data_IF_266422473014
#
_entry.id   IF_266422473014
#
_cell.length_a   1.000
_cell.length_b   1.000
_cell.length_c   1.000
_cell.angle_alpha   90.00
_cell.angle_beta   90.00
_cell.angle_gamma   90.00
#
_symmetry.space_group_name_H-M   'P 1'
#
loop_
_entity.id
_entity.type
_entity.pdbx_description
1 polymer ?
#
# COMPACT_ATOMS: atom_id res chain seq x y z
N UNK A 1 -22.08 2.58 23.90
CA UNK A 1 -20.89 2.64 22.33
C UNK A 1 -19.68 2.10 22.15
N UNK A 2 -18.82 1.95 23.09
CA UNK A 2 -17.62 1.50 23.25
C UNK A 2 -17.65 -0.31 23.02
N UNK A 3 -18.48 -0.68 23.48
CA UNK A 3 -18.27 -2.15 23.17
C UNK A 3 -19.04 -2.48 21.64
N UNK A 4 -19.37 -1.87 20.67
CA UNK A 4 -19.74 -1.67 19.53
C UNK A 4 -18.51 -1.64 18.58
N UNK A 5 -17.93 -0.55 19.16
CA UNK A 5 -16.50 -0.35 17.95
C UNK A 5 -15.76 -1.41 18.08
N UNK A 6 -15.48 -1.90 19.65
CA UNK A 6 -14.42 -2.99 19.97
C UNK A 6 -14.60 -4.41 18.81
N UNK A 7 -16.25 -4.54 18.61
CA UNK A 7 -16.72 -5.72 17.72
C UNK A 7 -15.80 -5.85 16.33
N UNK A 8 -16.34 -4.45 15.80
CA UNK A 8 -15.91 -3.79 14.28
C UNK A 8 -14.55 -3.92 14.03
N UNK A 9 -13.30 -3.15 14.89
CA UNK A 9 -12.38 -3.52 15.03
C UNK A 9 -11.25 -4.54 14.91
N UNK A 10 -11.75 -5.44 15.84
CA UNK A 10 -11.28 -6.71 15.42
C UNK A 10 -12.05 -7.44 14.34
N UNK A 11 -13.25 -6.97 13.83
CA UNK A 11 -13.82 -7.72 13.05
C UNK A 11 -12.98 -7.74 11.18
N UNK A 12 -13.02 -6.52 11.29
CA UNK A 12 -11.85 -5.90 10.31
C UNK A 12 -10.75 -6.53 9.77
N UNK A 13 -9.89 -6.62 11.41
CA UNK A 13 -9.19 -7.20 11.59
C UNK A 13 -8.96 -8.95 10.62
N UNK A 14 -10.09 -9.75 10.96
CA UNK A 14 -10.52 -11.16 10.84
C UNK A 14 -10.72 -11.33 9.36
N UNK A 15 -11.56 -10.27 8.55
CA UNK A 15 -11.85 -10.30 7.55
C UNK A 15 -10.91 -9.80 6.11
N UNK A 16 -9.88 -9.31 7.04
CA UNK A 16 -9.12 -8.57 5.95
C UNK A 16 -8.70 -9.45 4.71
N UNK A 17 -8.34 -10.85 4.72
CA UNK A 17 -8.31 -11.72 3.67
C UNK A 17 -8.92 -11.51 3.19
N UNK A 18 -10.25 -12.08 3.14
CA UNK A 18 -11.62 -12.11 2.46
C UNK A 18 -11.76 -10.43 1.65
N UNK A 19 -11.26 -9.50 2.39
CA UNK A 19 -11.15 -8.01 1.81
C UNK A 19 -10.55 -8.23 1.16
N UNK A 20 -8.93 -8.45 0.88
CA UNK A 20 -8.21 -8.67 0.08
C UNK A 20 -8.21 -9.39 -1.30
N UNK A 21 -9.12 -10.37 -0.84
CA UNK A 21 -9.83 -11.26 -2.00
C UNK A 21 -10.39 -10.78 -3.16
N UNK A 22 -11.60 -9.45 -2.45
CA UNK A 22 -12.68 -9.46 -2.96
C UNK A 22 -12.18 -8.20 -3.72
N UNK A 23 -11.40 -7.49 -3.00
CA UNK A 23 -11.08 -6.47 -3.44
C UNK A 23 -9.93 -6.52 -5.12
N UNK A 24 -8.90 -7.38 -5.27
CA UNK A 24 -8.43 -8.56 -6.34
C UNK A 24 -9.22 -8.40 -6.89
N UNK A 25 -10.70 -9.31 -6.79
CA UNK A 25 -11.56 -9.96 -8.13
C UNK A 25 -11.87 -8.56 -8.20
N UNK A 26 -12.78 -7.60 -7.71
CA UNK A 26 -13.16 -6.28 -8.16
C UNK A 26 -12.46 -5.86 -8.75
N UNK A 27 -11.13 -5.45 -8.58
CA UNK A 27 -9.67 -4.48 -9.64
C UNK A 27 -9.65 -5.39 -10.79
N UNK A 28 -10.11 -6.92 -11.08
CA UNK A 28 -9.46 -7.58 -11.77
C UNK A 28 -10.84 -8.53 -12.38
N UNK A 29 -11.97 -8.05 -12.93
CA UNK A 29 -13.06 -8.31 -13.15
C UNK A 29 -13.22 -9.50 -14.04
N UNK A 30 -12.57 -8.98 -15.04
CA UNK A 30 -12.48 -9.49 -16.83
C UNK A 30 -11.28 -10.51 -16.92
N UNK A 31 -11.57 -11.42 -15.83
CA UNK A 31 -10.84 -12.47 -16.06
C UNK A 31 -11.26 -13.47 -16.91
N UNK A 32 -12.01 -13.52 -18.07
CA UNK A 32 -11.99 -14.06 -18.93
C UNK A 32 -10.56 -13.90 -20.65
N UNK A 33 -10.43 -12.41 -20.19
CA UNK A 33 -9.18 -11.99 -20.86
C UNK A 33 -8.47 -12.65 -21.16
N UNK A 34 -7.88 -13.21 -20.09
CA UNK A 34 -6.89 -14.08 -19.55
C UNK A 34 -6.66 -15.04 -20.80
N UNK A 35 -7.65 -15.63 -20.60
CA UNK A 35 -7.93 -16.74 -21.93
C UNK A 35 -7.95 -16.58 -23.62
N UNK A 36 -8.82 -15.22 -23.60
CA UNK A 36 -8.45 -14.52 -24.70
C UNK A 36 -7.22 -13.72 -25.28
N UNK A 37 -6.24 -13.62 -24.54
CA UNK A 37 -4.98 -12.63 -24.89
C UNK A 37 -5.06 -11.47 -24.72
N UNK A 38 -6.72 -10.76 -24.59
CA UNK A 38 -6.94 -9.52 -25.28
C UNK A 38 -6.78 -8.55 -24.02
N UNK A 39 -6.02 -7.15 -24.05
CA UNK A 39 -6.50 -6.08 -22.50
C UNK A 39 -7.64 -5.58 -23.22
N UNK A 40 -8.67 -5.84 -21.71
CA UNK A 40 -9.83 -4.95 -21.47
C UNK A 40 -9.84 -3.55 -22.11
N UNK A 41 -10.42 -2.67 -22.91
CA UNK A 41 -10.45 -1.41 -23.88
C UNK A 41 -11.45 -0.59 -22.74
N UNK A 42 -12.54 -1.10 -22.10
CA UNK A 42 -13.62 -0.19 -22.07
C UNK A 42 -13.47 0.78 -21.08
N UNK A 43 -14.59 1.64 -21.06
CA UNK A 43 -14.47 3.18 -20.24
C UNK A 43 -14.08 2.94 -18.53
N UNK A 44 -13.85 1.78 -17.99
CA UNK A 44 -13.68 1.41 -16.59
C UNK A 44 -11.59 2.10 -16.69
N UNK A 45 -11.31 1.26 -17.61
CA UNK A 45 -10.22 1.89 -17.70
C UNK A 45 -9.59 3.30 -17.69
N UNK A 46 -10.74 4.37 -17.52
CA UNK A 46 -10.50 5.85 -17.60
C UNK A 46 -10.56 6.61 -16.20
N UNK A 47 -10.95 5.34 -14.79
CA UNK A 47 -10.88 5.42 -13.83
C UNK A 47 -9.86 4.21 -13.08
N UNK A 48 -8.99 5.48 -12.06
CA UNK A 48 -7.90 4.48 -11.39
C UNK A 48 -7.80 4.22 -10.26
N UNK A 49 -7.40 2.67 -10.34
CA UNK A 49 -7.92 1.74 -8.83
C UNK A 49 -6.87 2.33 -7.74
N UNK A 50 -7.33 2.18 -6.27
CA UNK A 50 -6.70 2.76 -5.40
C UNK A 50 -5.72 1.82 -4.95
N UNK A 51 -5.11 0.91 -5.44
CA UNK A 51 -4.06 -0.31 -5.49
C UNK A 51 -3.20 -0.22 -5.87
N UNK A 52 -2.20 -0.87 -6.24
CA UNK A 52 -1.20 -1.25 -7.59
C UNK A 52 -1.60 -2.49 -8.29
N UNK A 53 -2.27 -2.25 -9.44
CA UNK A 53 -2.47 -3.02 -10.41
C UNK A 53 -2.07 -2.67 -11.87
N UNK A 54 -1.89 -3.37 -13.01
CA UNK A 54 -1.40 -2.96 -14.14
C UNK A 54 -2.28 -2.79 -14.65
N UNK A 55 -2.05 -1.59 -15.50
CA UNK A 55 -3.00 -1.41 -16.47
C UNK A 55 -2.90 -2.36 -18.31
N UNK A 56 -1.75 -2.82 -17.76
CA UNK A 56 -1.88 -4.29 -19.64
C UNK A 56 -2.42 -5.50 -18.95
N UNK A 57 -2.79 -5.36 -17.73
CA UNK A 57 -3.40 -6.89 -17.25
C UNK A 57 -4.54 -7.08 -18.30
N UNK A 58 -5.47 -8.36 -18.62
CA UNK A 58 -5.94 -8.62 -19.33
C UNK A 58 -7.31 -8.36 -18.48
N UNK A 59 -7.36 -8.71 -17.56
CA UNK A 59 -8.59 -8.60 -16.28
C UNK A 59 -9.01 -6.94 -15.78
N UNK A 60 -7.74 -5.95 -15.60
CA UNK A 60 -7.84 -5.16 -15.09
C UNK A 60 -8.92 -4.60 -15.59
N UNK A 61 -10.12 -4.12 -14.50
CA UNK A 61 -10.88 -3.08 -15.08
C UNK A 61 -11.00 -1.41 -14.56
N UNK A 62 -9.85 -1.16 -14.19
CA UNK A 62 -9.13 0.10 -14.29
C UNK A 62 -7.11 0.42 -14.25
N UNK A 63 -7.60 1.78 -14.49
CA UNK A 63 -5.88 2.24 -14.86
C UNK A 63 -4.66 1.98 -13.22
N UNK A 64 -4.00 1.84 -13.51
CA UNK A 64 -2.81 2.06 -12.70
C UNK A 64 -2.74 3.65 -11.82
N UNK A 65 -2.73 3.63 -10.60
CA UNK A 65 -2.55 4.85 -9.70
C UNK A 65 -1.03 6.05 -10.83
N UNK A 66 -0.09 4.80 -10.48
CA UNK A 66 1.04 5.55 -10.74
C UNK A 66 1.57 5.39 -11.93
N UNK A 67 1.31 4.41 -13.07
CA UNK A 67 0.82 4.30 -14.13
C UNK A 67 0.64 5.72 -14.78
N UNK A 68 -0.64 6.38 -14.09
CA UNK A 68 -1.52 7.23 -14.49
C UNK A 68 -0.89 8.70 -14.47
N UNK A 69 -0.09 8.83 -13.21
CA UNK A 69 0.25 9.74 -12.81
C UNK A 69 1.78 10.12 -13.37
N UNK A 70 2.51 9.20 -13.64
CA UNK A 70 3.71 8.90 -14.60
C UNK A 70 3.07 9.73 -16.01
N UNK A 71 2.00 9.14 -16.46
CA UNK A 71 1.76 9.59 -18.03
C UNK A 71 1.50 11.35 -17.68
N UNK A 72 0.90 11.61 -16.74
CA UNK A 72 0.20 13.31 -16.50
C UNK A 72 1.77 13.48 -16.17
N UNK A 73 2.41 13.72 -15.42
CA UNK A 73 3.87 14.42 -15.13
C UNK A 73 4.63 14.07 -16.01
N UNK A 74 4.95 13.10 -17.00
CA UNK A 74 5.15 13.23 -18.27
C UNK A 74 4.70 14.24 -19.82
N UNK A 75 3.50 14.53 -19.11
CA UNK A 75 2.70 15.38 -20.37
C UNK A 75 2.87 16.74 -19.59
N UNK A 76 3.13 16.92 -19.16
CA UNK A 76 3.13 18.60 -18.18
C UNK A 76 3.59 19.55 -19.03
N UNK A 77 4.29 19.27 -20.07
CA UNK A 77 4.66 20.03 -21.27
C UNK A 77 3.22 20.86 -21.99
N UNK A 78 2.33 19.69 -22.49
CA UNK A 78 1.10 19.97 -22.91
C UNK A 78 0.06 20.41 -21.91
N UNK A 79 -0.17 19.52 -20.78
CA UNK A 79 -1.60 19.56 -20.27
C UNK A 79 -1.50 19.25 -18.68
N UNK A 80 -1.21 19.54 -18.28
CA UNK A 80 -1.69 19.05 -16.59
C UNK A 80 -3.00 18.33 -16.37
N UNK A 81 -2.95 16.87 -15.49
CA UNK A 81 -4.73 16.59 -15.42
C UNK A 81 -4.48 16.46 -13.82
N UNK A 82 -4.87 17.46 -13.04
CA UNK A 82 -4.94 17.20 -11.59
C UNK A 82 -5.82 15.79 -11.44
N UNK A 83 -6.74 15.62 -12.15
CA UNK A 83 -7.71 14.36 -11.82
C UNK A 83 -6.74 13.06 -10.85
N UNK A 84 -5.96 12.91 -11.15
CA UNK A 84 -5.04 11.70 -10.98
C UNK A 84 -4.28 12.82 -9.31
N UNK A 85 -3.69 13.45 -9.30
CA UNK A 85 -3.08 13.68 -8.54
C UNK A 85 -4.19 14.02 -7.06
N UNK A 86 -5.42 14.83 -7.38
CA UNK A 86 -6.40 14.66 -6.57
C UNK A 86 -6.78 13.61 -6.01
N UNK A 87 -7.09 12.58 -6.78
CA UNK A 87 -7.69 11.39 -6.47
C UNK A 87 -6.79 10.25 -5.71
N UNK A 88 -5.22 10.60 -6.18
CA UNK A 88 -4.59 9.89 -5.06
C UNK A 88 -4.22 10.85 -3.62
N UNK A 89 -4.73 12.16 -3.70
CA UNK A 89 -4.12 13.13 -2.62
C UNK A 89 -5.56 12.54 -1.93
N UNK A 90 -6.63 12.97 -2.38
CA UNK A 90 -7.67 12.38 -1.60
C UNK A 90 -8.21 11.07 -0.77
N UNK A 91 -7.77 9.81 -1.49
CA UNK A 91 -7.65 8.74 -1.23
C UNK A 91 -6.32 8.31 0.12
N UNK A 92 -5.30 9.21 -0.29
CA UNK A 92 -4.58 9.40 0.98
C UNK A 92 -4.80 9.82 1.89
N UNK A 93 -4.96 10.74 2.10
CA UNK A 93 -6.42 12.00 3.07
C UNK A 93 -7.49 11.05 4.07
N UNK A 94 -8.03 10.21 2.90
CA UNK A 94 -9.00 9.44 3.52
C UNK A 94 -8.57 8.13 3.93
N UNK A 95 -8.19 7.55 3.67
CA UNK A 95 -7.49 6.36 4.43
C UNK A 95 -6.08 6.34 4.25
N UNK A 96 -5.02 6.89 3.95
CA UNK A 96 -3.50 6.67 4.38
C UNK A 96 -3.17 5.38 3.49
N UNK A 97 -2.22 4.41 4.03
CA UNK A 97 -1.60 3.21 4.12
C UNK A 97 -2.73 2.32 4.23
N UNK A 98 -4.22 2.44 4.67
CA UNK A 98 -5.43 1.42 4.71
C UNK A 98 -5.42 0.78 3.36
N UNK A 99 -5.21 1.60 2.33
CA UNK A 99 -5.28 0.69 0.91
C UNK A 99 -4.09 -0.30 0.46
N UNK A 100 -2.72 0.01 1.14
CA UNK A 100 -2.10 -1.11 0.78
C UNK A 100 -2.36 -1.81 1.60
N UNK A 101 -2.95 -1.74 2.56
CA UNK A 101 -3.45 -3.49 4.02
C UNK A 101 -4.35 -4.16 3.27
N UNK A 102 -5.64 -3.66 2.40
CA UNK A 102 -6.51 -4.33 2.09
C UNK A 102 -7.14 -4.20 0.67
N UNK A 103 -6.63 -3.43 -0.10
CA UNK A 103 -7.45 -2.95 -1.32
C UNK A 103 -6.35 -3.10 -1.94
N UNK A 104 -4.95 -3.63 -2.12
CA UNK A 104 -3.90 -3.67 -3.38
C UNK A 104 -3.71 -5.56 -3.73
N UNK A 105 -4.00 -5.67 -4.83
CA UNK A 105 -3.93 -6.51 -5.17
C UNK A 105 -2.43 -7.44 -5.14
N UNK A 106 -1.01 -6.38 -5.59
CA UNK A 106 0.35 -6.73 -5.19
C UNK A 106 0.36 -7.26 -3.71
N UNK A 107 -0.16 -5.73 -2.90
CA UNK A 107 0.56 -6.05 -1.31
C UNK A 107 -0.43 -7.52 -1.07
N UNK A 108 -1.16 -8.49 -1.60
CA UNK A 108 -1.62 -9.66 -1.09
C UNK A 108 -1.37 -10.86 -1.63
N UNK A 109 -0.76 -10.39 -2.82
CA UNK A 109 -0.30 -11.59 -3.67
C UNK A 109 1.13 -11.70 -2.97
N UNK A 110 2.28 -10.70 -2.35
CA UNK A 110 3.32 -10.85 -1.32
C UNK A 110 3.11 -11.52 0.01
N UNK A 111 1.73 -11.04 0.24
CA UNK A 111 1.72 -12.04 1.66
C UNK A 111 1.12 -13.42 1.64
N UNK A 112 0.90 -13.34 0.14
CA UNK A 112 0.16 -15.09 0.13
C UNK A 112 1.69 -15.78 -0.09
N UNK A 113 2.50 -15.31 -0.87
CA UNK A 113 3.60 -15.92 -1.02
C UNK A 113 4.89 -16.28 0.60
N UNK A 114 4.61 -15.27 1.25
CA UNK A 114 5.19 -14.78 2.92
C UNK A 114 4.34 -16.33 3.58
N UNK A 115 3.35 -16.65 3.41
CA UNK A 115 3.06 -18.00 3.84
C UNK A 115 3.68 -18.86 3.93
N UNK A 116 4.35 -19.11 2.66
CA UNK A 116 4.95 -20.28 2.48
C UNK A 116 5.80 -20.14 3.69
N UNK A 117 6.12 -21.91 4.32
CA UNK A 117 6.77 -22.12 5.72
C UNK A 117 8.04 -22.59 5.13
N UNK A 118 8.93 -21.05 5.05
CA UNK A 118 10.70 -20.78 5.13
C UNK A 118 11.02 -19.92 6.45
N UNK A 119 12.06 -20.23 6.72
CA UNK A 119 13.02 -19.28 7.43
C UNK A 119 12.44 -17.37 7.30
N UNK A 120 11.90 -16.80 8.26
CA UNK A 120 11.27 -15.83 8.12
C UNK A 120 12.47 -14.23 8.89
N UNK A 121 12.44 -13.52 8.29
CA UNK A 121 13.71 -12.18 8.42
C UNK A 121 13.07 -11.56 8.87
N UNK A 122 13.14 -10.73 10.27
CA UNK A 122 13.06 -9.40 10.82
C UNK A 122 13.91 -8.06 9.48
N UNK A 123 12.71 -7.36 9.27
CA UNK A 123 13.55 -5.92 8.52
C UNK A 123 13.61 -4.89 9.32
N UNK A 124 13.90 -5.30 10.77
CA UNK A 124 13.97 -4.27 11.60
C UNK A 124 15.72 -3.36 11.20
N UNK A 125 16.67 -4.07 10.75
CA UNK A 125 18.02 -3.71 11.04
C UNK A 125 17.98 -3.31 9.38
N UNK A 126 16.63 -3.41 8.75
CA UNK A 126 16.88 -2.56 7.06
C UNK A 126 16.17 -1.23 7.35
N UNK A 127 15.82 -0.71 8.09
CA UNK A 127 15.12 0.83 7.92
C UNK A 127 15.62 1.04 7.18
N UNK A 128 16.64 1.43 7.29
CA UNK A 128 17.72 2.96 5.75
C UNK A 128 16.46 2.71 4.72
N UNK A 129 16.18 1.48 4.16
CA UNK A 129 16.09 0.68 3.03
C UNK A 129 14.82 1.13 2.43
N UNK A 130 13.64 1.95 3.84
CA UNK A 130 12.76 2.19 3.64
C UNK A 130 12.52 3.72 3.17
N UNK A 131 13.84 4.23 2.74
CA UNK A 131 13.64 5.60 1.98
C UNK A 131 13.87 5.54 0.42
N UNK A 132 14.25 4.00 0.56
CA UNK A 132 14.48 3.98 -1.38
C UNK A 132 13.46 4.26 -2.21
N UNK A 133 11.91 4.23 -1.19
CA UNK A 133 11.00 4.36 -1.95
C UNK A 133 10.83 5.28 -2.55
N UNK A 134 11.12 6.46 -1.15
CA UNK A 134 10.95 8.02 -1.53
C UNK A 134 11.91 8.24 -2.61
N UNK A 135 13.01 7.96 -3.17
CA UNK A 135 13.60 8.25 -3.87
C UNK A 135 13.39 7.51 -5.47
N UNK A 136 12.89 6.49 -5.59
CA UNK A 136 12.14 6.02 -6.43
C UNK A 136 10.52 6.58 -6.96
N UNK A 137 10.40 7.08 -6.23
CA UNK A 137 9.17 8.44 -6.47
C UNK A 137 9.78 9.35 -6.78
N UNK A 138 10.32 9.85 -6.49
CA UNK A 138 11.20 11.39 -6.76
C UNK A 138 11.63 11.43 -8.04
N UNK A 139 12.68 10.71 -8.05
CA UNK A 139 13.67 10.07 -8.88
C UNK A 139 12.87 9.66 -10.38
N UNK A 140 12.02 8.41 -10.27
CA UNK A 140 11.61 7.82 -11.66
C UNK A 140 10.02 7.62 -11.92
N UNK A 141 9.68 8.53 -10.80
CA UNK A 141 7.89 8.50 -11.11
C UNK A 141 7.73 10.35 -11.70
N UNK A 142 8.66 10.93 -10.99
CA UNK A 142 8.60 12.16 -11.23
C UNK A 142 9.41 12.90 -12.34
N UNK A 143 11.07 13.13 -11.68
CA UNK A 143 11.74 13.86 -12.66
C UNK A 143 12.17 13.00 -13.49
N UNK A 144 12.43 11.92 -14.21
CA UNK A 144 12.67 11.06 -15.37
C UNK A 144 11.91 11.21 -16.20
N UNK A 145 10.15 11.19 -16.14
CA UNK A 145 9.24 11.55 -17.21
C UNK A 145 9.48 12.97 -17.68
N UNK A 146 9.91 14.28 -16.61
CA UNK A 146 10.02 15.44 -17.20
C UNK A 146 11.06 15.78 -18.12
N UNK A 147 12.41 14.93 -17.41
CA UNK A 147 13.70 15.45 -17.96
C UNK A 147 13.74 14.42 -19.59
N UNK A 148 13.65 13.47 -19.40
CA UNK A 148 13.43 13.02 -20.45
C UNK A 148 12.29 12.48 -21.35
N UNK A 149 12.00 13.17 -22.80
CA UNK A 149 11.34 12.83 -22.98
C UNK A 149 11.39 12.42 -24.75
N UNK A 150 10.34 12.03 -25.14
CA UNK A 150 10.72 11.46 -26.52
C UNK A 150 10.43 12.19 -27.75
N UNK A 151 10.59 12.02 -29.12
CA UNK A 151 10.45 12.73 -30.07
C UNK A 151 9.35 13.67 -30.20
N UNK A 152 7.85 12.70 -29.93
CA UNK A 152 6.85 13.41 -30.16
C UNK A 152 6.76 14.75 -28.49
N UNK A 153 7.76 14.43 -27.73
CA UNK A 153 8.09 15.68 -26.38
C UNK A 153 7.24 14.91 -25.07
N UNK A 154 6.46 13.45 -25.46
CA UNK A 154 6.08 13.06 -24.04
C UNK A 154 7.29 12.15 -22.90
N UNK A 155 6.80 12.19 -22.22
CA UNK A 155 8.07 11.53 -21.01
C UNK A 155 7.51 9.97 -21.09
N UNK A 156 8.59 9.42 -20.93
CA UNK A 156 8.51 7.61 -20.75
C UNK A 156 8.41 7.44 -19.43
N UNK A 157 7.32 6.62 -18.85
CA UNK A 157 6.66 6.14 -17.36
C UNK A 157 7.96 5.41 -16.87
N UNK A 158 9.53 5.38 -16.43
CA UNK A 158 10.61 5.19 -16.40
C UNK A 158 10.18 3.92 -15.05
N UNK A 159 9.26 4.33 -14.19
CA UNK A 159 9.29 3.15 -13.31
C UNK A 159 8.43 1.78 -13.57
N UNK A 160 7.30 2.32 -14.53
CA UNK A 160 6.53 1.06 -14.81
C UNK A 160 7.44 0.61 -16.09
N UNK A 161 8.43 1.17 -16.87
CA UNK A 161 9.06 0.50 -17.75
C UNK A 161 10.22 -0.25 -17.55
N UNK A 162 10.90 0.24 -16.49
CA UNK A 162 11.87 -0.99 -15.91
C UNK A 162 12.00 -1.21 -14.55
N UNK A 163 11.48 -0.86 -13.48
CA UNK A 163 11.39 -1.27 -12.31
C UNK A 163 9.89 -2.01 -11.67
N UNK A 164 8.68 -1.80 -12.58
CA UNK A 164 7.94 -2.19 -11.90
C UNK A 164 7.83 -3.94 -12.14
N UNK A 165 7.06 -4.64 -11.00
CA UNK A 165 7.07 -6.00 -11.48
C UNK A 165 5.82 -6.45 -11.53
N UNK A 166 5.05 -5.89 -11.99
CA UNK A 166 3.40 -6.10 -11.54
C UNK A 166 3.32 -6.09 -13.00
N UNK A 167 4.03 -5.34 -14.13
CA UNK A 167 3.97 -5.55 -15.33
C UNK A 167 4.24 -7.05 -15.98
N UNK A 168 4.74 -7.39 -15.57
CA UNK A 168 5.68 -8.40 -16.03
C UNK A 168 4.59 -9.66 -15.44
N UNK A 169 4.02 -9.84 -13.97
CA UNK A 169 3.21 -10.59 -13.64
C UNK A 169 1.68 -10.89 -13.88
N UNK A 170 0.95 -9.61 -14.45
CA UNK A 170 -0.33 -9.74 -14.85
C UNK A 170 -0.14 -9.33 -16.22
N UNK A 171 0.59 -8.95 -16.97
CA UNK A 171 0.13 -8.47 -18.14
C UNK A 171 1.21 -9.17 -19.24
N UNK A 172 2.65 -9.21 -19.30
CA UNK A 172 3.44 -9.65 -19.90
C UNK A 172 3.30 -11.57 -19.62
N UNK A 173 3.72 -11.81 -18.66
CA UNK A 173 3.29 -13.31 -18.85
C UNK A 173 2.12 -13.51 -19.07
N UNK A 174 0.73 -13.42 -18.38
CA UNK A 174 -0.38 -13.99 -19.54
C UNK A 174 -0.67 -13.72 -20.71
N UNK A 175 0.04 -12.65 -21.64
CA UNK A 175 -0.36 -11.98 -22.68
C UNK A 175 0.48 -13.20 -23.40
N UNK A 176 2.11 -13.26 -23.07
CA UNK A 176 2.53 -14.10 -23.63
C UNK A 176 2.47 -14.96 -23.40
N UNK A 177 1.61 -16.25 -22.66
CA UNK A 177 1.31 -17.67 -22.86
C UNK A 177 0.51 -17.78 -24.10
N UNK A 178 -0.66 -16.63 -24.19
CA UNK A 178 -1.69 -17.24 -25.27
C UNK A 178 -1.72 -16.51 -26.64
N UNK A 179 -0.43 -15.40 -26.76
CA UNK A 179 -0.67 -15.07 -27.97
C UNK A 179 1.30 -14.93 -28.50
N UNK A 180 1.17 -15.95 -29.42
CA UNK A 180 2.61 -16.25 -29.95
C UNK A 180 2.95 -15.07 -30.81
N UNK A 181 2.57 -14.06 -31.24
CA UNK A 181 2.69 -12.94 -31.60
C UNK A 181 3.61 -11.65 -30.73
N UNK A 182 2.94 -12.00 -29.54
CA UNK A 182 3.73 -10.86 -27.63
C UNK A 182 4.88 -11.66 -28.16
N UNK A 183 5.27 -13.38 -27.62
CA UNK A 183 6.32 -14.10 -27.31
C UNK A 183 7.32 -13.74 -28.09
N UNK A 184 7.21 -13.75 -29.45
CA UNK A 184 8.68 -13.23 -30.38
C UNK A 184 8.84 -12.13 -30.41
N UNK A 185 8.05 -11.31 -29.56
CA UNK A 185 8.28 -10.04 -29.60
C UNK A 185 9.29 -9.31 -28.28
N UNK A 186 8.73 -10.59 -26.99
CA UNK A 186 9.58 -10.03 -25.97
C UNK A 186 11.30 -10.01 -26.04
N UNK A 187 11.86 -8.88 -25.71
CA UNK A 187 13.19 -8.40 -25.97
C UNK A 187 14.15 -8.57 -24.58
N UNK A 188 15.14 -7.91 -24.44
CA UNK A 188 15.97 -8.19 -22.80
C UNK A 188 15.30 -6.98 -22.19
N UNK A 189 14.19 -5.93 -22.07
CA UNK A 189 13.67 -5.47 -21.65
C UNK A 189 12.91 -6.35 -20.60
N UNK A 190 11.79 -7.58 -21.44
CA UNK A 190 11.54 -8.76 -20.53
C UNK A 190 11.69 -9.25 -19.95
N UNK A 191 13.26 -9.77 -20.59
CA UNK A 191 14.10 -10.42 -19.39
C UNK A 191 14.71 -9.83 -18.03
N UNK A 192 15.11 -8.60 -18.19
CA UNK A 192 15.29 -7.70 -17.00
C UNK A 192 14.55 -7.48 -16.03
N UNK A 193 13.09 -7.14 -16.33
CA UNK A 193 12.25 -6.73 -15.71
C UNK A 193 11.07 -8.51 -14.92
N UNK A 194 11.85 -9.70 -15.71
CA UNK A 194 11.25 -10.88 -15.23
C UNK A 194 11.99 -11.53 -14.06
N UNK A 195 13.59 -10.79 -14.04
CA UNK A 195 14.60 -11.59 -12.97
C UNK A 195 13.99 -10.23 -11.72
N UNK A 196 13.76 -9.19 -12.16
CA UNK A 196 13.09 -8.01 -11.30
C UNK A 196 11.92 -8.76 -10.23
N UNK A 197 10.84 -9.78 -10.68
CA UNK A 197 10.11 -9.90 -10.16
C UNK A 197 10.41 -11.20 -9.63
N UNK A 198 11.33 -12.17 -9.95
CA UNK A 198 12.09 -13.36 -9.71
C UNK A 198 12.60 -12.78 -7.88
N UNK A 199 13.27 -11.88 -7.92
CA UNK A 199 13.90 -11.20 -6.94
C UNK A 199 12.71 -10.93 -5.77
N UNK A 200 11.80 -10.13 -6.84
CA UNK A 200 10.57 -9.72 -5.78
C UNK A 200 9.63 -11.06 -5.33
N UNK A 201 9.72 -12.05 -6.03
CA UNK A 201 8.95 -13.03 -5.74
C UNK A 201 9.96 -14.16 -4.40
N UNK A 202 11.02 -14.09 -4.55
CA UNK A 202 12.25 -14.68 -3.61
C UNK A 202 12.28 -13.85 -2.56
N UNK A 203 12.17 -12.22 -2.07
CA UNK A 203 12.32 -12.04 -1.01
C UNK A 203 11.20 -11.70 -0.62
N UNK A 204 9.73 -11.79 -1.47
CA UNK A 204 8.75 -12.14 -0.42
C UNK A 204 8.30 -13.34 0.17
N UNK A 205 9.19 -14.42 0.02
CA UNK A 205 9.32 -15.19 0.80
C UNK A 205 9.67 -15.64 1.89
N UNK A 206 10.89 -14.52 2.24
CA UNK A 206 12.07 -14.68 3.12
C UNK A 206 10.83 -12.86 4.00
N UNK A 207 10.89 -12.10 3.50
CA UNK A 207 10.49 -10.95 3.68
C UNK A 207 8.73 -10.89 3.91
N UNK A 208 8.19 -9.87 4.32
CA UNK A 208 7.26 -9.32 4.56
C UNK A 208 6.98 -8.33 3.87
N UNK A 209 6.16 -8.42 2.73
CA UNK A 209 6.04 -7.30 1.50
C UNK A 209 7.00 -6.55 1.19
N UNK A 210 8.31 -6.84 0.92
CA UNK A 210 9.48 -6.15 0.59
C UNK A 210 9.80 -5.37 -0.65
N UNK A 211 8.52 -5.16 -1.61
CA UNK A 211 8.39 -4.22 -2.78
C UNK A 211 7.97 -3.19 -1.97
N UNK A 212 6.79 -3.75 -0.86
CA UNK A 212 6.09 -2.69 -0.62
C UNK A 212 6.54 -1.54 0.43
N UNK A 213 7.71 -2.07 1.26
CA UNK A 213 8.58 -1.69 2.48
C UNK A 213 9.61 -0.49 1.07
N UNK A 214 10.36 -1.26 0.23
CA UNK A 214 11.58 -0.72 -0.20
C UNK A 214 11.32 -0.08 -1.34
N UNK A 215 10.20 -0.44 -2.62
CA UNK A 215 10.62 0.37 -3.68
C UNK A 215 9.03 0.76 -4.21
N UNK A 216 8.02 0.20 -3.44
CA UNK A 216 6.98 0.80 -4.10
C UNK A 216 6.53 2.35 -4.01
N UNK A 217 6.21 3.31 -5.40
CA UNK A 217 5.99 4.63 -5.12
C UNK A 217 4.64 4.80 -4.73
N UNK A 218 4.16 4.14 -4.81
CA UNK A 218 2.65 4.05 -4.50
C UNK A 218 2.69 4.16 -2.65
N UNK A 219 3.25 3.20 -2.44
CA UNK A 219 3.15 2.89 -1.15
C UNK A 219 4.26 4.26 -0.17
N UNK A 220 4.94 4.76 -0.92
CA UNK A 220 5.56 5.79 -0.58
C UNK A 220 4.94 7.49 -0.34
N UNK A 221 4.00 7.35 -1.58
CA UNK A 221 2.64 8.52 -1.62
C UNK A 221 1.61 8.20 -0.46
N UNK A 222 1.43 7.34 -0.80
CA UNK A 222 0.42 6.91 0.74
C UNK A 222 1.37 7.19 2.21
N UNK A 223 2.63 6.74 2.29
CA UNK A 223 3.03 6.86 3.57
C UNK A 223 3.56 8.46 3.92
N UNK A 224 3.34 9.31 3.21
CA UNK A 224 3.45 10.33 3.57
C UNK A 224 2.43 11.36 4.53
N UNK A 225 1.14 10.49 3.56
CA UNK A 225 -0.51 11.47 3.93
C UNK A 225 -0.86 10.39 5.29
N UNK A 226 -0.15 9.98 5.31
CA UNK A 226 -0.44 8.80 6.23
C UNK A 226 -0.51 8.98 7.91
N UNK A 227 -0.08 9.79 8.50
CA UNK A 227 0.13 11.06 9.43
C UNK A 227 -0.80 12.09 9.71
N UNK A 228 -1.44 12.45 8.28
CA UNK A 228 -2.71 13.35 8.09
C UNK A 228 -3.67 12.77 7.88
N UNK A 229 -3.87 11.33 6.98
CA UNK A 229 -5.25 10.94 6.87
C UNK A 229 -6.51 10.51 8.29
N UNK A 230 -7.39 10.34 7.69
CA UNK A 230 -8.50 10.72 8.40
C UNK A 230 -9.06 9.20 9.15
N UNK A 231 -8.47 7.98 8.40
CA UNK A 231 -8.64 6.74 9.20
C UNK A 231 -7.07 6.58 10.02
N UNK A 232 -7.06 6.32 10.91
CA UNK A 232 -6.19 6.54 11.85
C UNK A 232 -6.20 5.33 13.08
N UNK A 233 -5.28 5.08 13.62
CA UNK A 233 -4.52 3.97 15.07
C UNK A 233 -5.19 5.01 15.88
N UNK A 234 -5.63 4.54 17.11
CA UNK A 234 -5.70 5.16 18.15
C UNK A 234 -4.90 3.71 19.32
N UNK A 235 -4.61 4.32 20.55
CA UNK A 235 -3.72 3.66 21.60
C UNK A 235 -4.42 4.25 22.69
N UNK A 236 -5.20 3.63 23.43
CA UNK A 236 -5.99 4.17 24.62
C UNK A 236 -4.61 3.92 26.05
N UNK A 237 -4.53 4.69 26.00
CA UNK A 237 -2.95 4.69 27.32
C UNK A 237 -3.25 4.35 28.31
N UNK A 238 -4.94 4.29 29.07
CA UNK A 238 -5.23 4.12 30.43
C UNK A 238 -5.70 2.19 30.19
N UNK A 239 -5.69 1.61 29.10
CA UNK A 239 -5.99 0.17 28.96
C UNK A 239 -4.47 -0.78 28.34
N UNK A 240 -3.68 0.49 28.21
CA UNK A 240 -2.07 -0.10 27.63
C UNK A 240 -1.14 -0.58 29.23
N UNK A 241 -1.18 -1.96 29.33
CA UNK A 241 -0.02 -2.28 30.14
C UNK A 241 1.25 -2.49 29.73
N UNK A 242 1.70 -1.96 28.52
CA UNK A 242 2.85 -1.91 27.71
C UNK A 242 3.85 -3.04 27.84
N UNK A 243 2.98 -4.44 27.37
CA UNK A 243 3.51 -5.70 27.37
C UNK A 243 4.06 -6.14 26.08
N UNK A 244 4.32 -5.12 25.18
CA UNK A 244 5.16 -5.17 24.17
C UNK A 244 4.35 -6.12 22.74
N UNK A 245 3.35 -7.17 23.37
CA UNK A 245 2.78 -7.79 22.15
C UNK A 245 2.50 -7.44 20.63
N UNK A 246 1.82 -6.39 20.74
CA UNK A 246 1.56 -5.77 19.44
C UNK A 246 2.92 -5.39 18.93
N UNK A 247 3.63 -4.69 19.22
CA UNK A 247 4.67 -4.15 18.53
C UNK A 247 5.66 -5.74 17.68
N UNK A 248 5.58 -6.79 18.63
CA UNK A 248 6.20 -8.33 18.33
C UNK A 248 4.97 -8.70 17.25
N UNK A 249 3.79 -8.53 17.15
CA UNK A 249 2.75 -8.87 16.19
C UNK A 249 3.19 -8.17 14.90
N UNK A 250 3.74 -7.18 14.76
CA UNK A 250 3.61 -6.20 13.46
C UNK A 250 4.78 -6.72 12.97
N UNK A 251 4.08 -6.97 11.53
CA UNK A 251 5.16 -7.65 10.97
C UNK A 251 5.44 -6.57 9.48
N UNK A 252 5.38 -5.13 9.66
CA UNK A 252 5.61 -3.83 9.06
C UNK A 252 6.95 -3.38 10.41
N UNK A 253 7.00 -4.21 11.18
CA UNK A 253 8.50 -3.34 12.53
C UNK A 253 7.97 -1.94 13.00
N UNK A 254 6.72 -1.83 13.22
CA UNK A 254 5.92 -0.72 13.59
C UNK A 254 5.88 -0.86 14.97
N UNK A 255 6.24 -0.44 16.10
CA UNK A 255 5.91 -0.12 17.75
C UNK A 255 4.76 0.94 17.34
N UNK A 256 3.43 0.41 17.52
CA UNK A 256 2.09 1.15 17.23
C UNK A 256 2.10 1.73 19.10
N UNK A 257 2.32 1.63 19.78
CA UNK A 257 2.19 2.26 21.25
C UNK A 257 2.92 3.31 20.92
N UNK A 258 4.16 3.63 20.61
CA UNK A 258 4.81 4.96 20.22
C UNK A 258 4.50 5.38 19.18
N UNK A 259 4.32 4.94 18.21
CA UNK A 259 3.80 5.83 16.52
C UNK A 259 2.61 5.01 16.05
N UNK A 260 1.59 5.36 16.57
CA UNK A 260 0.50 4.41 16.22
C UNK A 260 0.23 4.89 14.53
N UNK A 261 0.47 6.11 14.11
CA UNK A 261 0.15 6.35 12.34
C UNK A 261 1.48 6.54 11.86
N UNK A 262 2.40 6.07 12.35
CA UNK A 262 3.86 5.82 11.73
C UNK A 262 3.88 5.25 9.88
N UNK A 263 4.39 6.16 9.08
CA UNK A 263 4.44 6.52 8.20
C UNK A 263 4.44 4.33 7.32
N UNK A 264 5.42 3.78 8.05
CA UNK A 264 5.47 2.59 7.18
C UNK A 264 3.87 1.48 8.14
N UNK A 265 2.92 2.20 8.18
CA UNK A 265 1.49 1.25 9.40
C UNK A 265 0.53 0.90 8.33
N UNK A 266 0.62 -0.06 7.73
CA UNK A 266 -0.56 -0.21 6.66
C UNK A 266 -2.10 -0.64 7.33
N UNK A 267 -2.11 0.52 8.49
CA UNK A 267 -3.34 -0.20 9.48
C UNK A 267 -3.74 -1.52 9.09
N UNK A 268 -3.14 -2.80 9.07
CA UNK A 268 -3.50 -4.09 8.92
C UNK A 268 -4.27 -4.76 10.16
N UNK A 269 -4.52 -3.79 11.28
CA UNK A 269 -5.08 -4.59 12.36
C UNK A 269 -4.11 -6.09 13.24
N UNK A 270 -3.42 -6.38 12.83
CA UNK A 270 -2.21 -7.32 13.73
C UNK A 270 -1.84 -6.94 15.24
N UNK A 271 -1.95 -6.01 15.31
CA UNK A 271 -1.94 -5.30 16.56
C UNK A 271 -3.26 -5.21 17.42
N UNK A 272 -4.24 -4.68 16.72
CA UNK A 272 -5.41 -5.08 17.14
C UNK A 272 -5.76 -6.44 17.90
N UNK A 273 -5.19 -7.22 17.07
CA UNK A 273 -5.71 -8.82 17.46
C UNK A 273 -4.49 -9.13 18.54
N UNK A 274 -3.61 -8.92 18.50
CA UNK A 274 -2.28 -9.17 19.37
C UNK A 274 -2.67 -8.63 20.92
N UNK A 275 -3.60 -7.51 20.75
CA UNK A 275 -3.71 -6.75 21.89
C UNK A 275 -4.48 -7.52 23.27
N UNK A 276 -4.00 -7.62 24.31
CA UNK A 276 -4.94 -8.83 25.46
C UNK A 276 -5.71 -7.68 26.11
N UNK A 277 -5.91 -6.35 25.95
CA UNK A 277 -6.45 -5.31 26.94
C UNK A 277 -7.25 -4.61 25.51
N UNK A 278 -7.14 -5.17 24.94
CA UNK A 278 -7.81 -4.09 23.69
C UNK A 278 -7.96 -2.46 23.67
N UNK A 279 -6.28 -2.36 24.18
CA UNK A 279 -6.47 -0.74 23.84
C UNK A 279 -5.81 0.12 22.55
N UNK A 280 -5.94 -0.96 21.84
CA UNK A 280 -5.74 0.10 20.05
C UNK A 280 -6.43 -0.64 19.40
N UNK A 281 -7.29 0.44 18.69
CA UNK A 281 -8.72 0.50 17.82
C UNK A 281 -8.41 1.33 16.73
N UNK A 282 -8.83 1.11 16.10
CA UNK A 282 -9.26 2.03 14.64
C UNK A 282 -10.36 3.39 14.98
N UNK A 283 -10.08 4.56 14.42
CA UNK A 283 -10.61 5.45 14.38
C UNK A 283 -11.13 6.62 13.10
N UNK A 284 -11.83 6.87 12.99
CA UNK A 284 -12.14 7.82 11.89
C UNK A 284 -12.50 9.41 12.34
N UNK A 285 -11.34 10.11 11.87
CA UNK A 285 -11.50 11.79 12.19
C UNK A 285 -10.35 12.38 12.65
N UNK A 286 -10.35 13.66 12.49
CA UNK A 286 -9.19 14.52 12.83
C UNK A 286 -10.01 14.96 14.39
N UNK A 287 -9.28 13.78 14.68
CA UNK A 287 -9.96 14.81 16.70
C UNK A 287 -8.33 14.42 17.56
N UNK A 288 -8.42 15.41 18.35
CA UNK A 288 -6.66 15.54 18.90
C UNK A 288 -7.42 14.88 20.37
N UNK A 289 -6.53 13.82 20.94
CA UNK A 289 -6.16 12.97 21.89
C UNK A 289 -6.26 14.52 23.12
N UNK A 290 -6.27 15.38 23.13
CA UNK A 290 -6.41 16.52 23.83
C UNK A 290 -7.11 16.35 25.17
N UNK A 291 -8.55 15.67 24.86
CA UNK A 291 -10.01 15.58 26.02
C UNK A 291 -9.53 15.12 27.32
N UNK A 292 -8.06 13.74 26.90
CA UNK A 292 -7.84 12.71 28.38
C UNK A 292 -6.64 13.74 28.52
N UNK A 293 -6.12 14.56 28.39
CA UNK A 293 -5.29 15.16 29.21
C UNK A 293 -5.70 16.53 30.67
N UNK A 294 -7.19 16.64 30.16
CA UNK A 294 -7.67 17.49 30.79
C UNK A 294 -8.42 16.93 32.56
N UNK A 295 -8.96 15.39 31.56
CA UNK A 295 -9.26 14.85 32.98
C UNK A 295 -8.62 14.07 33.53
N UNK A 296 -7.25 14.08 33.45
CA UNK A 296 -6.18 12.91 33.91
C UNK A 296 -5.37 14.19 34.69
N UNK A 297 -5.53 15.29 34.04
CA UNK A 297 -5.10 16.68 35.58
C UNK A 297 -6.22 16.94 36.61
N UNK A 298 -7.22 16.94 36.28
CA UNK A 298 -8.15 16.64 37.30
C UNK A 298 -8.19 15.75 37.99
N UNK A 299 -7.94 14.75 37.51
CA UNK A 299 -7.81 13.37 38.95
C UNK A 299 -6.64 13.64 39.69
N UNK A 300 -5.40 14.13 38.82
CA UNK A 300 -4.61 14.56 39.53
C UNK A 300 -4.54 14.94 40.96
N UNK A 301 -4.99 16.50 40.25
CA UNK A 301 -5.26 17.11 41.38
C UNK A 301 -5.93 16.79 42.41
N UNK A 302 -7.55 15.76 42.01
CA UNK A 302 -8.39 15.47 43.58
C UNK A 302 -7.49 14.39 44.10
N UNK A 303 -6.58 13.72 44.13
CA UNK A 303 -5.60 12.48 44.80
C UNK A 303 -4.67 13.52 45.55
N UNK A 304 -4.04 14.51 45.12
CA UNK A 304 -3.76 16.00 45.81
C UNK A 304 -4.36 16.42 46.85
N UNK A 305 -5.73 16.67 46.99
CA UNK A 305 -6.71 17.04 47.80
C UNK A 305 -7.13 16.08 48.84
N UNK A 306 -7.16 14.53 48.42
CA UNK A 306 -7.63 13.94 49.14
C UNK A 306 -6.41 13.35 50.45
N UNK A 307 -5.18 13.80 49.98
CA UNK A 307 -3.58 13.33 50.93
C UNK A 307 -3.01 14.66 51.85
N UNK A 308 -3.86 16.07 51.68
CA UNK A 308 -3.62 16.98 52.65
C UNK A 308 -5.02 17.06 53.63
#
# INVERSE_FOLDING_TARGET
MARKEKTKSNLLAKCRGWIQAGATLLTNIHLPNFLKGEIYKGKGKTVCVPGLNCYSCPAASGACPIGSFQAIVGSSKFKFSYYITGFLILLGVLFGRFICGFLCPFGWFQELLHKIPTKKFSTKKLKPLTYVKYFVLLFFVVLLPILVVNDVGMGDPFFCKYLCPQGVLEGAMPLSAVNAGIRSALGVLFSWKLTILLIVIALSVLFYRPFCKWICPLGALYALLNKVSLFQMKVDKNKCISCGKCAHACKMDVDVTKAPNHTECIRCGMCVKACPTNAISYRYGFGDGKQNCKLNKEMENKKDEKTN
#
